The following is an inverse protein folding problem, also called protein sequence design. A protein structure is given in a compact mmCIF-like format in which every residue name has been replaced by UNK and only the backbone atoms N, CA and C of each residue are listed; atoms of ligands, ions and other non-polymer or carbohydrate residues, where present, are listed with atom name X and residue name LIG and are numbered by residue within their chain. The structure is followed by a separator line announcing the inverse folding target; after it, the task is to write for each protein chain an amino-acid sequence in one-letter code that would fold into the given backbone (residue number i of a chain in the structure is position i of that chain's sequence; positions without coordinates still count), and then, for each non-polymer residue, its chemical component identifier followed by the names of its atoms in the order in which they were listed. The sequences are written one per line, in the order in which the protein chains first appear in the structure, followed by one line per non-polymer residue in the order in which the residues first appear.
data_IF_094690737214
#
_entry.id   IF_094690737214
#
_cell.length_a   1.000
_cell.length_b   1.000
_cell.length_c   1.000
_cell.angle_alpha   90.00
_cell.angle_beta   90.00
_cell.angle_gamma   90.00
#
_symmetry.space_group_name_H-M   'P 1'
#
loop_
_entity.id
_entity.type
_entity.pdbx_description
1 polymer ?
#
# COMPACT_ATOMS: atom_id res chain seq x y z
N UNK A 1 14.59 45.31 20.41
CA UNK A 1 13.90 44.27 19.24
C UNK A 1 14.98 43.01 19.35
N UNK A 2 14.29 42.00 20.02
CA UNK A 2 14.85 40.72 20.47
C UNK A 2 14.54 39.45 20.05
N UNK A 3 13.38 39.75 20.11
CA UNK A 3 12.27 38.12 20.26
C UNK A 3 11.42 37.63 19.53
N UNK A 4 11.90 38.09 18.06
CA UNK A 4 11.51 37.50 16.86
C UNK A 4 11.84 36.07 16.29
N UNK A 5 13.25 35.96 16.40
CA UNK A 5 13.85 35.24 15.35
C UNK A 5 13.97 33.57 15.72
N UNK A 6 13.56 33.22 16.91
CA UNK A 6 13.63 31.76 17.46
C UNK A 6 12.01 31.25 17.43
N UNK A 7 10.79 31.76 16.69
CA UNK A 7 9.82 31.00 16.24
C UNK A 7 9.79 30.15 14.75
N UNK A 8 10.74 30.76 14.00
CA UNK A 8 10.48 30.19 12.48
C UNK A 8 11.20 29.06 12.60
N UNK A 9 11.99 28.58 13.26
CA UNK A 9 12.75 27.22 13.25
C UNK A 9 11.76 25.87 13.36
N UNK A 10 11.05 26.22 14.50
CA UNK A 10 10.08 25.35 14.70
C UNK A 10 9.22 24.75 13.58
N UNK A 11 8.96 25.26 12.85
CA UNK A 11 7.59 25.36 11.96
C UNK A 11 8.17 24.35 10.86
N UNK A 12 9.68 24.19 10.70
CA UNK A 12 10.26 23.60 8.99
C UNK A 12 10.60 22.31 9.87
N UNK A 13 10.31 22.00 11.29
CA UNK A 13 10.74 20.30 11.24
C UNK A 13 9.55 19.73 11.10
N UNK A 14 8.53 19.52 10.66
CA UNK A 14 7.06 19.25 10.92
C UNK A 14 6.61 18.63 9.25
N UNK A 15 7.04 18.30 8.64
CA UNK A 15 7.29 17.49 7.36
C UNK A 15 7.99 16.33 6.66
N UNK A 16 8.91 16.06 7.10
CA UNK A 16 9.61 14.72 6.92
C UNK A 16 8.86 13.70 8.09
N UNK A 17 7.68 13.37 7.04
CA UNK A 17 6.83 11.87 7.86
C UNK A 17 7.98 11.28 8.55
N UNK A 18 8.29 10.76 9.92
CA UNK A 18 9.20 10.08 10.41
C UNK A 18 8.28 8.59 10.00
N UNK A 19 9.15 8.04 9.25
CA UNK A 19 8.91 6.42 9.45
C UNK A 19 8.77 5.52 11.04
N UNK A 20 9.36 6.74 11.55
CA UNK A 20 8.75 6.10 13.46
C UNK A 20 7.74 6.09 13.58
N UNK A 21 7.01 7.29 13.16
CA UNK A 21 5.29 6.38 13.03
C UNK A 21 4.40 5.81 12.75
N UNK A 22 5.31 5.14 11.72
CA UNK A 22 4.94 3.81 11.25
C UNK A 22 4.48 2.34 12.28
N UNK A 23 3.43 1.31 12.31
CA UNK A 23 3.42 0.32 12.52
C UNK A 23 4.82 -0.70 11.81
N UNK A 24 5.45 -1.39 12.67
CA UNK A 24 5.89 -1.97 11.75
C UNK A 24 5.25 -3.85 11.88
N UNK A 25 5.21 -3.87 10.45
CA UNK A 25 5.32 -5.28 10.02
C UNK A 25 6.52 -6.11 9.99
N UNK A 26 6.76 -6.99 10.84
CA UNK A 26 8.12 -7.80 11.40
C UNK A 26 7.34 -9.45 11.33
N UNK A 27 7.31 -9.99 10.19
CA UNK A 27 6.83 -11.28 10.64
C UNK A 27 6.24 -12.12 8.84
N UNK A 28 6.41 -13.07 8.33
CA UNK A 28 7.23 -14.49 8.59
C UNK A 28 7.75 -15.10 7.87
N UNK A 29 8.07 -16.39 8.19
CA UNK A 29 8.65 -17.40 7.53
C UNK A 29 7.62 -18.19 6.86
N UNK A 30 6.85 -17.73 6.66
CA UNK A 30 5.28 -18.94 6.21
C UNK A 30 4.71 -18.25 5.26
N UNK A 31 3.98 -19.24 3.97
CA UNK A 31 3.56 -18.64 2.91
C UNK A 31 2.34 -18.12 2.40
N UNK A 32 1.83 -17.38 3.80
CA UNK A 32 0.13 -16.31 3.92
C UNK A 32 0.87 -15.35 4.05
N UNK A 33 -0.41 -14.62 3.69
CA UNK A 33 -0.31 -13.13 3.37
C UNK A 33 -1.17 -12.57 5.22
N UNK A 34 -0.20 -11.75 5.62
CA UNK A 34 -0.94 -10.76 7.09
C UNK A 34 -1.78 -10.45 6.61
N UNK A 35 -2.98 -11.18 7.39
CA UNK A 35 -4.59 -9.92 7.91
C UNK A 35 -4.62 -9.05 8.67
N UNK A 36 -5.14 -7.67 7.95
CA UNK A 36 -5.63 -6.72 9.36
C UNK A 36 -6.86 -6.38 8.69
N UNK A 37 -7.73 -5.62 9.70
CA UNK A 37 -8.91 -4.85 9.22
C UNK A 37 -8.54 -3.63 9.07
N UNK A 38 -9.25 -2.99 8.30
CA UNK A 38 -9.41 -1.47 8.21
C UNK A 38 -9.62 -0.27 9.21
N UNK A 39 -10.87 -1.16 10.05
CA UNK A 39 -10.73 -0.54 11.49
C UNK A 39 -9.51 -0.46 12.61
N UNK A 40 -7.84 -1.41 11.86
CA UNK A 40 -6.97 -1.09 12.94
C UNK A 40 -5.75 -0.31 12.48
N UNK A 41 -6.22 0.46 10.94
CA UNK A 41 -5.16 1.55 10.53
C UNK A 41 -5.64 2.82 11.30
N UNK A 42 -5.22 3.17 12.01
CA UNK A 42 -4.89 4.70 12.96
C UNK A 42 -4.69 5.80 12.00
N UNK A 43 -3.88 5.62 10.93
CA UNK A 43 -3.41 6.45 10.07
C UNK A 43 -4.17 6.30 8.16
N UNK A 44 -5.34 5.61 8.80
CA UNK A 44 -6.15 5.86 7.12
C UNK A 44 -6.67 7.05 6.86
N UNK A 45 -6.28 7.74 6.18
CA UNK A 45 -6.85 9.10 5.63
C UNK A 45 -7.74 9.03 4.33
N UNK A 46 -8.50 8.76 4.42
CA UNK A 46 -9.56 8.48 3.19
C UNK A 46 -10.30 9.73 2.68
N UNK A 47 -10.50 10.24 1.64
CA UNK A 47 -11.26 11.57 1.13
C UNK A 47 -12.61 11.24 1.00
N UNK A 48 -13.77 12.30 0.94
CA UNK A 48 -14.95 12.28 0.87
C UNK A 48 -15.40 10.81 0.03
N UNK A 49 -14.72 10.62 -1.17
CA UNK A 49 -15.09 9.29 -2.17
C UNK A 49 -14.31 8.36 -1.93
N UNK A 50 -13.43 8.23 -0.75
CA UNK A 50 -12.88 7.39 -0.68
C UNK A 50 -13.06 5.94 0.73
N UNK A 51 -12.95 4.81 0.64
CA UNK A 51 -13.02 4.12 2.06
C UNK A 51 -11.52 3.68 2.04
N UNK A 52 -10.68 4.12 1.88
CA UNK A 52 -9.23 3.46 2.38
C UNK A 52 -7.98 4.63 1.50
N UNK A 53 -7.45 5.42 1.83
CA UNK A 53 -6.54 5.87 1.81
C UNK A 53 -5.14 5.34 2.99
N UNK A 54 -4.33 4.57 2.51
CA UNK A 54 -2.67 4.39 3.52
C UNK A 54 -2.49 4.22 2.73
N UNK A 55 -0.59 4.83 3.20
CA UNK A 55 0.54 4.60 3.08
C UNK A 55 1.23 3.48 3.83
N UNK A 56 2.28 2.82 3.10
CA UNK A 56 2.80 1.71 3.36
C UNK A 56 4.84 1.95 2.83
N UNK A 57 5.28 1.18 3.28
CA UNK A 57 6.62 0.91 3.36
C UNK A 57 7.17 -0.05 2.89
N UNK A 58 7.79 -0.48 1.95
CA UNK A 58 8.39 -1.97 1.79
C UNK A 58 10.12 -1.77 1.41
N UNK A 59 10.92 -2.50 2.35
CA UNK A 59 11.89 -2.62 2.11
C UNK A 59 12.47 -3.76 0.85
N UNK A 60 11.80 -4.98 0.27
CA UNK A 60 12.20 -5.84 -0.08
C UNK A 60 11.54 -6.08 -1.50
N UNK A 61 12.07 -6.86 -2.61
CA UNK A 61 11.49 -6.94 -3.95
C UNK A 61 10.27 -7.66 -3.33
N UNK A 62 9.21 -7.56 -4.32
CA UNK A 62 7.75 -7.91 -4.36
C UNK A 62 6.81 -7.32 -3.44
N UNK A 63 6.61 -6.19 -3.24
CA UNK A 63 5.65 -5.73 -2.30
C UNK A 63 4.50 -6.35 -2.35
N UNK A 64 2.95 -6.86 -1.92
CA UNK A 64 1.98 -7.15 -2.06
C UNK A 64 1.05 -6.79 -1.26
N UNK A 65 0.02 -5.96 -1.69
CA UNK A 65 -1.15 -5.48 -0.67
C UNK A 65 -2.38 -6.44 -1.43
N UNK A 66 -3.02 -6.62 -1.02
CA UNK A 66 -4.96 -7.28 -1.16
C UNK A 66 -5.83 -6.49 -0.40
N UNK A 67 -7.16 -6.85 -0.67
CA UNK A 67 -8.08 -6.13 -0.15
C UNK A 67 -9.46 -7.04 -0.42
N UNK A 68 -9.85 -7.59 0.43
CA UNK A 68 -11.54 -8.58 0.42
C UNK A 68 -12.31 -7.82 1.31
N UNK A 69 -13.91 -8.17 0.23
CA UNK A 69 -14.84 -7.51 0.96
C UNK A 69 -15.97 -8.75 0.31
N UNK A 70 -16.83 -8.99 1.01
CA UNK A 70 -18.37 -9.10 -0.16
C UNK A 70 -17.45 -10.38 -0.79
N UNK A 71 -16.57 -11.15 -0.74
CA UNK A 71 -16.09 -12.26 -1.52
C UNK A 71 -15.75 -11.65 -3.29
N UNK A 72 -15.04 -10.76 -3.06
CA UNK A 72 -13.88 -9.71 -3.63
C UNK A 72 -13.22 -9.66 -3.08
N UNK A 73 -11.83 -9.88 -4.12
CA UNK A 73 -10.44 -9.07 -3.45
C UNK A 73 -9.84 -8.86 -4.78
N UNK A 74 -9.03 -7.20 -4.63
CA UNK A 74 -8.24 -6.86 -5.70
C UNK A 74 -6.73 -7.02 -5.32
N UNK A 75 -5.91 -7.22 -5.64
CA UNK A 75 -4.59 -7.43 -5.64
C UNK A 75 -3.73 -6.75 -6.22
N UNK A 76 -2.76 -6.06 -5.44
CA UNK A 76 -1.64 -5.58 -6.26
C UNK A 76 -0.15 -6.41 -5.87
N UNK A 77 0.71 -6.55 -6.36
CA UNK A 77 1.81 -7.25 -6.50
C UNK A 77 2.61 -7.54 -7.77
N UNK A 78 3.38 -8.56 -7.74
CA UNK A 78 4.84 -8.86 -8.45
C UNK A 78 4.28 -9.28 -9.87
N UNK A 79 4.29 -9.08 -10.77
CA UNK A 79 3.65 -9.37 -12.15
C UNK A 79 5.09 -10.04 -13.38
N UNK A 80 4.51 -11.83 -13.70
CA UNK A 80 5.78 -12.17 -14.45
C UNK A 80 7.25 -11.71 -14.20
N UNK A 81 7.95 -11.15 -13.65
CA UNK A 81 9.20 -10.54 -12.81
C UNK A 81 9.49 -10.05 -11.45
N UNK A 82 10.23 -9.86 -11.07
CA UNK A 82 11.16 -9.24 -10.36
C UNK A 82 10.93 -7.53 -10.26
N UNK A 83 10.93 -6.92 -11.48
CA UNK A 83 10.96 -5.65 -11.61
C UNK A 83 9.73 -5.20 -12.41
N UNK A 84 8.21 -6.29 -12.55
CA UNK A 84 6.93 -5.55 -12.61
C UNK A 84 5.79 -5.57 -12.08
N UNK A 85 4.96 -4.44 -11.80
CA UNK A 85 3.85 -4.84 -10.88
C UNK A 85 2.65 -4.75 -11.61
N UNK A 86 1.69 -5.45 -11.04
CA UNK A 86 0.20 -5.17 -11.57
C UNK A 86 -0.34 -5.14 -10.51
N UNK A 87 -1.97 -4.57 -10.81
CA UNK A 87 -3.26 -4.96 -10.04
C UNK A 87 -4.23 -5.84 -10.70
N UNK A 88 -4.76 -6.72 -9.83
CA UNK A 88 -5.11 -8.32 -10.56
C UNK A 88 -6.96 -7.52 -9.42
N UNK A 89 -7.95 -8.44 -10.24
CA UNK A 89 -9.08 -8.20 -9.53
C UNK A 89 -9.26 -9.73 -9.01
N UNK A 90 -8.40 -10.09 -8.77
CA UNK A 90 -8.32 -11.49 -7.73
C UNK A 90 -7.27 -11.72 -7.80
N UNK A 91 -7.75 -12.88 -6.24
CA UNK A 91 -6.13 -13.33 -5.77
C UNK A 91 -6.00 -14.82 -6.76
N UNK A 92 -6.50 -15.12 -7.59
CA UNK A 92 -6.67 -16.25 -8.14
C UNK A 92 -5.86 -15.96 -9.86
N UNK A 93 -6.15 -14.70 -10.26
CA UNK A 93 -5.38 -14.39 -11.28
C UNK A 93 -4.20 -14.01 -11.14
N UNK A 94 -3.60 -13.01 -9.59
CA UNK A 94 -2.46 -12.56 -9.30
C UNK A 94 -1.29 -14.36 -9.34
N UNK A 95 -2.32 -15.37 -8.64
CA UNK A 95 -0.92 -16.32 -8.10
C UNK A 95 -0.99 -16.98 -9.97
N UNK A 96 -1.91 -17.12 -10.63
CA UNK A 96 -1.77 -17.28 -12.68
C UNK A 96 -1.28 -16.79 -13.13
N UNK A 97 -0.42 -15.22 -12.51
CA UNK A 97 0.05 -14.25 -13.36
C UNK A 97 -0.82 -13.91 -14.83
N UNK A 98 -2.47 -13.78 -14.30
CA UNK A 98 -3.18 -13.88 -15.58
C UNK A 98 -4.17 -12.96 -15.96
N UNK A 99 -4.82 -12.13 -16.34
CA UNK A 99 -5.87 -11.00 -16.60
C UNK A 99 -5.32 -9.76 -15.28
N UNK A 100 -4.61 -9.44 -15.79
CA UNK A 100 -3.81 -7.67 -15.32
C UNK A 100 -4.58 -6.90 -15.73
N UNK A 101 -5.87 -6.21 -14.59
CA UNK A 101 -6.14 -5.06 -14.88
C UNK A 101 -5.17 -3.73 -15.28
N UNK A 102 -4.86 -3.92 -14.39
CA UNK A 102 -2.98 -2.42 -14.75
C UNK A 102 -1.71 -2.93 -14.54
N UNK A 103 -1.32 -2.52 -15.27
CA UNK A 103 0.18 -3.18 -15.05
C UNK A 103 1.47 -2.13 -15.34
N UNK A 104 2.80 -2.32 -14.99
CA UNK A 104 3.76 -1.37 -14.94
C UNK A 104 4.84 -2.81 -15.37
N UNK A 105 6.12 -2.56 -16.32
CA UNK A 105 7.29 -2.97 -16.32
C UNK A 105 8.36 -2.33 -16.11
N UNK A 106 9.63 -2.87 -15.57
CA UNK A 106 11.30 -2.38 -15.74
C UNK A 106 11.01 -1.61 -14.49
N UNK A 107 10.16 -1.70 -13.21
CA UNK A 107 10.22 -1.01 -12.13
C UNK A 107 11.66 -1.44 -11.18
N UNK A 108 12.76 -1.01 -11.08
CA UNK A 108 14.13 -1.37 -9.86
C UNK A 108 13.96 -0.81 -8.98
N UNK A 109 12.99 0.02 -8.73
CA UNK A 109 13.05 0.64 -7.05
C UNK A 109 12.43 -0.34 -5.63
N UNK A 110 12.53 -1.06 -5.70
CA UNK A 110 11.99 -2.11 -4.50
C UNK A 110 13.31 -2.83 -4.85
N UNK A 111 14.05 -2.72 -5.96
CA UNK A 111 15.55 -3.81 -5.85
C UNK A 111 16.37 -3.02 -4.51
N UNK A 112 16.35 -2.05 -3.98
CA UNK A 112 17.23 -1.40 -3.66
C UNK A 112 16.97 -1.65 -1.87
N UNK A 113 17.99 -0.88 -0.98
CA UNK A 113 17.98 -1.38 0.16
C UNK A 113 17.19 -0.48 0.87
N UNK A 114 16.64 0.65 0.85
CA UNK A 114 15.85 1.77 0.66
C UNK A 114 14.29 1.11 0.49
N UNK A 115 13.77 2.15 1.91
CA UNK A 115 12.29 1.58 1.95
C UNK A 115 11.65 3.10 0.88
N UNK A 116 10.69 2.00 0.11
CA UNK A 116 9.86 2.44 -0.81
C UNK A 116 8.73 2.65 -0.28
N UNK A 117 7.61 4.03 -0.42
CA UNK A 117 6.54 4.19 -0.31
C UNK A 117 5.71 3.82 -1.27
N UNK A 118 4.56 3.40 -0.72
CA UNK A 118 3.28 2.95 -1.50
C UNK A 118 2.27 3.43 -1.33
N UNK A 119 1.27 4.46 -1.58
CA UNK A 119 0.30 4.91 -1.21
C UNK A 119 -1.23 3.92 -2.02
N UNK A 120 -1.77 3.16 -1.49
CA UNK A 120 -2.73 2.60 -1.69
C UNK A 120 -4.52 3.16 -1.40
N UNK A 121 -4.74 3.41 -2.43
CA UNK A 121 -6.54 3.98 -2.52
C UNK A 121 -7.75 3.26 -2.84
N UNK A 122 -8.42 3.00 -2.38
CA UNK A 122 -9.91 3.05 -2.71
C UNK A 122 -10.89 3.67 -2.83
N UNK A 123 -11.46 4.00 -3.81
CA UNK A 123 -12.70 4.60 -4.20
C UNK A 123 -13.99 3.89 -3.78
N UNK A 124 -15.20 4.97 -3.63
CA UNK A 124 -15.85 3.84 -3.51
C UNK A 124 -16.72 3.42 -4.33
N UNK A 125 -16.67 4.03 -5.45
CA UNK A 125 -17.23 3.41 -6.95
C UNK A 125 -15.99 2.45 -7.05
N UNK A 126 -15.20 1.77 -6.46
CA UNK A 126 -14.65 0.78 -6.86
C UNK A 126 -13.32 1.03 -7.72
N UNK A 127 -12.88 2.27 -7.90
CA UNK A 127 -11.61 2.29 -8.64
C UNK A 127 -10.46 2.52 -7.45
N UNK A 128 -9.46 1.46 -7.95
CA UNK A 128 -7.86 0.80 -7.07
C UNK A 128 -7.26 1.68 -7.23
N UNK A 129 -6.21 2.27 -7.28
CA UNK A 129 -4.83 3.14 -7.25
C UNK A 129 -4.14 2.63 -6.14
N UNK A 130 -2.68 2.92 -6.87
CA UNK A 130 -1.54 2.04 -6.43
C UNK A 130 -0.38 3.52 -6.99
N UNK A 131 0.20 4.35 -6.01
CA UNK A 131 0.81 5.60 -6.03
C UNK A 131 2.41 4.63 -5.88
N UNK A 132 3.32 4.65 -6.20
CA UNK A 132 4.55 3.82 -6.13
C UNK A 132 5.61 5.24 -6.03
N UNK A 133 6.09 5.68 -4.92
CA UNK A 133 7.25 6.65 -4.40
C UNK A 133 6.78 7.84 -5.51
N UNK A 134 5.84 8.46 -5.39
CA UNK A 134 4.79 9.73 -5.96
C UNK A 134 5.12 9.48 -7.62
N UNK A 135 5.75 8.51 -8.32
CA UNK A 135 5.97 8.70 -9.52
C UNK A 135 5.01 8.20 -10.42
N UNK A 136 5.16 6.47 -9.54
CA UNK A 136 4.77 5.83 -10.97
C UNK A 136 3.26 5.25 -10.41
N UNK A 137 2.14 5.33 -11.14
CA UNK A 137 0.74 5.12 -10.84
C UNK A 137 0.15 4.05 -11.66
N UNK A 138 -0.84 3.45 -10.87
CA UNK A 138 -1.77 2.24 -11.26
C UNK A 138 -3.10 2.43 -10.93
N UNK A 139 -4.15 2.29 -11.80
CA UNK A 139 -5.11 2.10 -11.23
C UNK A 139 -6.37 1.31 -12.56
N UNK A 140 -6.82 0.52 -11.54
CA UNK A 140 -7.99 -0.19 -12.62
C UNK A 140 -8.99 -0.22 -11.54
N UNK A 141 -10.12 0.01 -12.16
CA UNK A 141 -11.79 0.04 -12.21
C UNK A 141 -11.83 -1.35 -11.87
N UNK A 142 -12.34 -1.89 -10.47
CA UNK A 142 -12.59 -3.19 -10.08
C UNK A 142 -14.19 -3.71 -10.89
N UNK A 143 -14.92 -2.82 -10.99
CA UNK A 143 -16.45 -3.29 -11.11
C UNK A 143 -17.02 -3.16 -9.86
N UNK A 144 -16.59 -3.40 -9.00
CA UNK A 144 -16.79 -3.83 -7.17
C UNK A 144 -17.73 -2.99 -6.24
N UNK A 145 -18.47 -2.79 -6.53
CA UNK A 145 -19.61 -1.62 -4.93
C UNK A 145 -18.68 -2.50 -4.04
N UNK A 146 -17.84 -1.89 -3.15
CA UNK A 146 -17.44 -2.34 -1.75
C UNK A 146 -18.58 -1.95 -1.05
N UNK A 147 -18.80 -2.99 0.29
CA UNK A 147 -20.00 -2.20 1.04
C UNK A 147 -19.29 -1.54 2.34
N UNK A 148 -19.63 -0.33 2.58
CA UNK A 148 -18.99 0.31 3.44
C UNK A 148 -20.00 0.29 5.05
N UNK A 149 -21.14 -0.69 5.05
CA UNK A 149 -21.53 -1.17 6.63
C UNK A 149 -20.59 -2.24 7.33
N UNK A 150 -19.88 -3.03 5.99
CA UNK A 150 -18.82 -3.82 6.85
C UNK A 150 -17.39 -3.73 6.92
N UNK A 151 -16.32 -4.16 7.75
CA UNK A 151 -15.00 -4.29 7.69
C UNK A 151 -14.58 -4.88 6.99
N UNK A 152 -13.40 -4.52 6.32
CA UNK A 152 -12.94 -4.88 5.07
C UNK A 152 -11.72 -5.37 5.87
N UNK A 153 -10.72 -6.47 4.96
CA UNK A 153 -9.96 -7.21 5.62
C UNK A 153 -8.77 -6.69 4.43
N UNK A 154 -7.95 -6.05 4.94
CA UNK A 154 -6.60 -5.77 3.96
C UNK A 154 -5.22 -7.05 4.37
N UNK A 155 -5.00 -7.69 3.40
CA UNK A 155 -3.48 -8.49 3.03
C UNK A 155 -2.43 -7.82 3.06
N UNK A 156 -1.50 -7.91 3.88
CA UNK A 156 -0.20 -7.59 3.06
C UNK A 156 0.73 -8.33 3.39
N UNK A 157 1.64 -7.96 2.40
CA UNK A 157 2.80 -9.33 2.14
C UNK A 157 2.39 -10.31 1.60
N UNK A 158 3.08 -10.81 0.18
CA UNK A 158 3.07 -12.34 0.27
C UNK A 158 3.89 -12.63 -0.99
N UNK A 159 5.20 -13.21 -1.37
CA UNK A 159 5.74 -14.09 -2.21
C UNK A 159 7.22 -14.72 -1.75
N UNK A 160 7.48 -15.85 -1.41
CA UNK A 160 8.67 -16.35 -0.94
C UNK A 160 9.18 -16.60 0.83
N UNK A 161 10.13 -17.83 1.00
CA UNK A 161 10.79 -17.69 1.94
C UNK A 161 11.49 -16.71 2.94
N UNK A 162 11.61 -15.66 2.18
CA UNK A 162 12.40 -14.45 2.80
C UNK A 162 11.97 -13.65 3.68
N UNK A 163 12.14 -13.47 5.30
CA UNK A 163 11.62 -12.67 5.72
C UNK A 163 11.31 -11.23 4.87
N UNK A 164 10.16 -10.64 5.03
CA UNK A 164 10.05 -9.02 4.13
C UNK A 164 10.00 -8.43 5.76
N UNK A 165 10.34 -7.26 5.47
CA UNK A 165 10.08 -6.41 6.63
C UNK A 165 9.63 -5.31 5.51
N UNK A 166 8.27 -4.31 6.41
CA UNK A 166 7.91 -3.29 5.88
C UNK A 166 7.28 -2.59 6.94
N UNK A 167 6.39 -1.30 6.84
CA UNK A 167 5.88 -0.27 7.51
C UNK A 167 4.57 -0.10 6.62
N UNK A 168 3.75 -0.46 7.97
CA UNK A 168 2.12 -0.44 7.18
C UNK A 168 1.37 0.64 8.22
N UNK A 169 0.68 1.54 8.07
CA UNK A 169 -0.44 2.49 8.92
C UNK A 169 0.61 3.38 9.23
N UNK A 170 1.20 4.00 8.18
CA UNK A 170 1.90 5.39 8.32
C UNK A 170 1.03 6.64 7.82
N UNK A 171 1.45 7.41 9.05
CA UNK A 171 1.17 9.19 8.15
C UNK A 171 0.87 9.86 6.68
N UNK A 172 -0.02 9.79 5.96
CA UNK A 172 0.02 10.47 4.83
C UNK A 172 0.18 12.10 5.31
N UNK A 173 1.32 12.62 4.61
CA UNK A 173 1.20 13.84 4.47
C UNK A 173 0.71 14.58 3.35
#
# INVERSE_FOLDING_TARGET
MFFAVVLIAFISLSNAGHLDDCKVGQKFNNVNMVQFKISDFQNNAPKDTEVLRTKLYYKYPNPVFSMYNSGKQITFGDFRNDSSFAIFKSHHDYIGDKNECDSVIDVNIFNNTKFIGVVFTLEKNGLFSVIINDDIVLSCETGFNFDFSKDHDIYITYRGTKVQKFLYDCPIC
#
